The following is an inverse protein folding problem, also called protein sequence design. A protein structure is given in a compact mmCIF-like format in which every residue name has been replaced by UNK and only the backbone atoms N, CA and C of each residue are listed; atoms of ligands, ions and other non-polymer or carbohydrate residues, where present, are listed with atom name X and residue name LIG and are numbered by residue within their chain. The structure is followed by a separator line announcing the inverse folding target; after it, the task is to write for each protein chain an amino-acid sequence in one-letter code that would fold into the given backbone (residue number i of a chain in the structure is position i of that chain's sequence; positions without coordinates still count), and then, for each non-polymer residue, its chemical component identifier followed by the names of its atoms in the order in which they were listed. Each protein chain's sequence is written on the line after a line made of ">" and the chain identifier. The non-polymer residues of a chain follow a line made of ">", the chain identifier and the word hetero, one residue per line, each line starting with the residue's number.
data_IF_674691113849
#
_entry.id   IF_674691113849
#
_cell.length_a   1.000
_cell.length_b   1.000
_cell.length_c   1.000
_cell.angle_alpha   90.00
_cell.angle_beta   90.00
_cell.angle_gamma   90.00
#
_symmetry.space_group_name_H-M   'P 1'
#
loop_
_entity.id
_entity.type
_entity.pdbx_description
1 polymer ?
#
# COMPACT_ATOMS: atom_id res chain seq x y z
N UNK A 1 51.06 -0.70 -64.77
CA UNK A 1 50.09 0.42 -63.74
C UNK A 1 48.66 -0.10 -63.91
N UNK A 2 48.64 -0.93 -62.47
CA UNK A 2 46.98 -1.28 -62.21
C UNK A 2 46.57 0.16 -61.64
N UNK A 3 44.96 0.30 -62.16
CA UNK A 3 44.54 1.56 -61.91
C UNK A 3 43.42 0.13 -60.46
N UNK A 4 43.04 0.81 -59.56
CA UNK A 4 42.47 0.67 -58.36
C UNK A 4 40.41 1.05 -58.45
N UNK A 5 39.82 -0.01 -58.26
CA UNK A 5 38.69 0.47 -58.72
C UNK A 5 37.97 1.63 -57.08
N UNK A 6 37.09 1.91 -57.88
CA UNK A 6 36.83 3.61 -56.97
C UNK A 6 35.53 2.69 -56.68
N UNK A 7 35.59 2.69 -54.94
CA UNK A 7 34.50 2.05 -54.30
C UNK A 7 33.07 3.13 -53.72
N UNK A 8 32.37 3.41 -54.82
CA UNK A 8 31.11 3.42 -54.30
C UNK A 8 30.97 3.51 -52.61
N UNK A 9 31.08 4.27 -52.04
CA UNK A 9 30.09 4.49 -50.33
C UNK A 9 29.11 5.13 -50.87
N UNK A 10 27.99 4.30 -50.78
CA UNK A 10 26.11 5.16 -50.36
C UNK A 10 26.12 5.77 -49.01
N UNK A 11 25.55 6.85 -49.22
CA UNK A 11 25.45 7.33 -47.83
C UNK A 11 24.50 7.02 -47.13
N UNK A 12 24.87 6.32 -45.73
CA UNK A 12 23.78 5.49 -45.19
C UNK A 12 22.87 6.78 -44.47
N UNK A 13 21.56 6.64 -45.01
CA UNK A 13 20.74 7.54 -44.39
C UNK A 13 20.16 7.91 -43.24
N UNK A 14 20.76 9.23 -42.49
CA UNK A 14 21.03 9.27 -41.17
C UNK A 14 19.58 9.11 -40.14
N UNK A 15 18.47 8.63 -40.83
CA UNK A 15 17.20 8.46 -40.77
C UNK A 15 17.23 6.96 -39.35
N UNK A 16 18.09 6.13 -39.96
CA UNK A 16 18.26 4.99 -39.38
C UNK A 16 18.44 4.47 -38.21
N UNK A 17 19.51 5.42 -38.01
CA UNK A 17 20.16 5.58 -36.46
C UNK A 17 19.32 6.22 -35.00
N UNK A 18 17.91 6.54 -35.75
CA UNK A 18 17.11 7.51 -35.00
C UNK A 18 16.42 6.55 -34.19
N UNK A 19 15.89 5.50 -35.15
CA UNK A 19 14.95 4.36 -34.42
C UNK A 19 15.10 3.33 -34.04
N UNK A 20 15.84 3.66 -32.87
CA UNK A 20 15.42 1.93 -31.82
C UNK A 20 14.73 1.91 -31.65
N UNK A 21 13.97 0.68 -30.92
CA UNK A 21 12.68 -0.01 -31.25
C UNK A 21 12.18 1.21 -30.02
N UNK A 22 10.94 1.83 -30.27
CA UNK A 22 9.95 2.74 -29.09
C UNK A 22 9.53 2.33 -28.51
N UNK A 23 9.52 1.10 -28.94
CA UNK A 23 8.45 -0.10 -28.06
C UNK A 23 8.56 -0.01 -26.47
N UNK A 24 10.31 -0.29 -26.34
CA UNK A 24 10.67 -0.74 -24.71
C UNK A 24 10.19 0.77 -23.70
N UNK A 25 10.84 1.82 -23.91
CA UNK A 25 9.81 3.84 -23.74
C UNK A 25 8.47 3.58 -23.59
N UNK A 26 7.57 2.80 -24.79
CA UNK A 26 6.18 3.06 -24.61
C UNK A 26 5.76 2.14 -23.69
N UNK A 27 6.07 0.53 -23.24
CA UNK A 27 5.77 -0.11 -22.16
C UNK A 27 5.94 0.80 -21.12
N UNK A 28 7.05 0.79 -20.98
CA UNK A 28 7.35 1.49 -19.48
C UNK A 28 6.56 2.66 -19.45
N UNK A 29 6.21 3.65 -19.97
CA UNK A 29 5.29 4.46 -19.80
C UNK A 29 4.19 4.44 -19.73
N UNK A 30 3.15 3.25 -20.36
CA UNK A 30 1.98 2.45 -19.97
C UNK A 30 2.03 1.76 -18.46
N UNK A 31 3.09 1.38 -18.17
CA UNK A 31 3.52 0.79 -17.04
C UNK A 31 3.55 1.54 -15.76
N UNK A 32 3.88 2.74 -15.99
CA UNK A 32 4.14 3.64 -15.22
C UNK A 32 2.70 4.61 -14.82
N UNK A 33 2.10 4.91 -15.92
CA UNK A 33 0.83 5.17 -15.92
C UNK A 33 -0.23 4.26 -15.13
N UNK A 34 0.09 2.96 -15.66
CA UNK A 34 -1.06 2.19 -15.00
C UNK A 34 -0.50 1.85 -13.55
N UNK A 35 0.38 1.70 -13.22
CA UNK A 35 0.85 1.48 -11.81
C UNK A 35 0.12 3.06 -11.39
N UNK A 36 0.33 3.97 -11.62
CA UNK A 36 -0.20 5.08 -11.00
C UNK A 36 -2.01 4.80 -10.78
N UNK A 37 -2.47 4.62 -11.73
CA UNK A 37 -4.11 4.00 -11.68
C UNK A 37 -4.33 3.30 -10.75
N UNK A 38 -3.36 2.36 -10.67
CA UNK A 38 -3.46 1.35 -9.01
C UNK A 38 -3.48 1.76 -7.86
N UNK A 39 -2.16 2.54 -8.14
CA UNK A 39 -1.83 3.40 -6.69
C UNK A 39 -3.48 4.59 -6.17
N UNK A 40 -3.69 5.15 -7.17
CA UNK A 40 -5.27 5.60 -6.98
C UNK A 40 -6.38 4.83 -6.63
N UNK A 41 -6.86 3.67 -6.84
CA UNK A 41 -7.57 2.59 -6.75
C UNK A 41 -7.22 2.10 -5.62
N UNK A 42 -6.01 2.05 -5.30
CA UNK A 42 -6.10 1.19 -4.22
C UNK A 42 -6.21 2.38 -2.81
N UNK A 43 -5.65 3.85 -2.83
CA UNK A 43 -6.19 4.84 -1.37
C UNK A 43 -7.08 5.13 -1.97
N UNK A 44 -7.72 4.85 -2.86
CA UNK A 44 -9.37 5.40 -2.79
C UNK A 44 -10.32 4.57 -2.13
N UNK A 45 -9.82 3.29 -2.32
CA UNK A 45 -10.42 2.16 -1.09
C UNK A 45 -9.84 2.00 0.36
N UNK A 46 -8.76 2.35 0.48
CA UNK A 46 -8.40 3.02 2.15
C UNK A 46 -9.14 4.31 2.40
N UNK A 47 -9.29 5.52 1.80
CA UNK A 47 -10.12 6.79 1.82
C UNK A 47 -11.30 6.49 1.99
N UNK A 48 -12.12 5.42 1.33
CA UNK A 48 -14.02 5.05 1.69
C UNK A 48 -13.68 4.41 2.78
N UNK A 49 -12.90 3.60 3.36
CA UNK A 49 -13.49 2.51 4.16
C UNK A 49 -12.55 2.78 5.35
N UNK A 50 -11.54 3.64 5.58
CA UNK A 50 -11.14 3.65 7.04
C UNK A 50 -10.35 5.74 7.13
N UNK A 51 -9.79 6.07 6.32
CA UNK A 51 -8.97 6.98 5.82
C UNK A 51 -9.41 8.38 5.85
N UNK A 52 -11.20 8.53 5.40
CA UNK A 52 -12.25 9.98 4.95
C UNK A 52 -12.46 10.44 6.17
N UNK A 53 -12.50 9.57 7.44
CA UNK A 53 -12.94 10.00 8.96
C UNK A 53 -11.88 11.17 10.19
N UNK A 54 -10.43 10.42 8.81
CA UNK A 54 -9.30 11.38 10.15
C UNK A 54 -8.69 12.75 9.70
N UNK A 55 -8.62 13.60 10.98
CA UNK A 55 -8.99 14.78 10.70
C UNK A 55 -6.85 14.89 9.66
N UNK A 56 -7.18 15.54 8.28
CA UNK A 56 -6.22 16.26 7.96
C UNK A 56 -5.73 14.89 7.22
N UNK A 57 -5.33 14.08 7.44
CA UNK A 57 -4.80 12.79 7.02
C UNK A 57 -6.17 12.45 5.62
N UNK A 58 -7.29 12.30 5.58
CA UNK A 58 -8.82 12.24 5.00
C UNK A 58 -8.35 12.45 3.58
N UNK A 59 -7.98 14.50 3.74
CA UNK A 59 -8.13 15.06 2.73
C UNK A 59 -6.70 14.81 1.97
N UNK A 60 -5.71 14.93 3.00
CA UNK A 60 -4.49 14.45 2.03
C UNK A 60 -4.36 13.27 1.17
N UNK A 61 -5.10 11.98 1.76
CA UNK A 61 -5.41 10.76 1.12
C UNK A 61 -6.39 10.86 -0.42
N UNK A 62 -7.66 12.20 0.07
CA UNK A 62 -8.35 12.73 -1.23
C UNK A 62 -7.76 13.28 -2.41
N UNK A 63 -6.76 13.69 -1.88
CA UNK A 63 -5.94 14.92 -2.77
C UNK A 63 -4.67 13.57 -3.62
N UNK A 64 -4.28 12.81 -2.96
CA UNK A 64 -3.38 11.59 -3.37
C UNK A 64 -3.83 11.02 -4.50
N UNK A 65 -5.28 10.74 -4.08
CA UNK A 65 -6.10 10.07 -4.86
C UNK A 65 -6.37 10.82 -6.23
N UNK A 66 -6.88 11.71 -6.40
CA UNK A 66 -6.93 12.93 -7.09
C UNK A 66 -5.88 13.16 -8.36
N UNK A 67 -4.70 12.99 -7.62
CA UNK A 67 -3.47 13.47 -8.27
C UNK A 67 -3.02 12.52 -9.15
N UNK A 68 -3.34 11.31 -8.15
CA UNK A 68 -2.73 9.67 -8.71
C UNK A 68 -3.49 9.27 -10.43
N UNK A 69 -4.83 9.77 -10.60
CA UNK A 69 -5.39 9.49 -11.72
C UNK A 69 -5.10 10.36 -12.66
N UNK A 70 -5.21 11.40 -12.36
CA UNK A 70 -4.88 12.76 -12.88
C UNK A 70 -3.56 12.80 -13.84
N UNK A 71 -2.34 12.11 -13.30
CA UNK A 71 -1.05 12.18 -13.31
C UNK A 71 -0.55 10.72 -13.80
N UNK A 72 -1.84 9.55 -13.78
CA UNK A 72 -1.77 8.25 -14.48
C UNK A 72 -2.53 8.75 -15.92
N UNK A 73 -3.53 9.77 -15.86
CA UNK A 73 -3.99 9.34 -17.38
C UNK A 73 -2.73 10.56 -18.27
N UNK A 74 -2.83 11.37 -17.49
CA UNK A 74 -1.33 12.68 -18.28
C UNK A 74 -0.36 11.86 -18.75
N UNK A 75 0.29 10.77 -18.07
CA UNK A 75 1.90 9.91 -18.06
C UNK A 75 1.63 9.20 -19.55
N UNK A 76 0.11 9.00 -19.93
CA UNK A 76 0.19 8.08 -21.37
C UNK A 76 0.51 8.96 -21.93
N UNK A 77 0.09 10.12 -22.53
CA UNK A 77 0.38 10.98 -23.60
C UNK A 77 1.70 11.13 -23.58
N UNK A 78 2.14 11.03 -24.65
CA UNK A 78 3.76 11.00 -25.01
C UNK A 78 4.03 12.86 -25.39
N UNK A 79 5.82 12.97 -25.18
CA UNK A 79 6.29 13.90 -25.53
C UNK A 79 5.85 15.50 -24.22
N UNK A 80 5.79 14.32 -23.18
CA UNK A 80 5.70 15.33 -21.46
C UNK A 80 6.36 14.97 -20.90
N UNK A 81 7.84 15.16 -20.74
CA UNK A 81 8.46 14.69 -19.54
C UNK A 81 8.31 15.45 -18.26
N UNK A 82 7.17 16.32 -18.00
CA UNK A 82 7.14 16.71 -16.65
C UNK A 82 6.27 15.66 -16.35
N UNK A 83 5.22 15.16 -16.95
CA UNK A 83 4.05 14.80 -16.05
C UNK A 83 4.76 13.37 -15.43
N UNK A 84 5.88 11.72 -16.00
CA UNK A 84 6.10 11.29 -15.40
C UNK A 84 7.42 11.62 -14.41
N UNK A 85 7.73 12.70 -14.32
CA UNK A 85 8.57 13.16 -13.31
C UNK A 85 7.85 13.87 -12.05
N UNK A 86 6.82 14.30 -11.75
CA UNK A 86 5.17 14.88 -11.01
C UNK A 86 4.91 13.27 -10.82
N UNK A 87 4.35 12.56 -11.20
CA UNK A 87 4.28 11.31 -11.41
C UNK A 87 5.88 10.51 -10.10
N UNK A 88 6.27 10.12 -10.46
CA UNK A 88 7.12 9.78 -9.66
C UNK A 88 7.78 10.92 -8.26
N UNK A 89 7.57 12.06 -8.54
CA UNK A 89 7.41 12.43 -6.94
C UNK A 89 6.51 12.69 -5.90
N UNK A 90 4.69 12.29 -6.73
CA UNK A 90 4.02 11.63 -6.50
C UNK A 90 4.16 10.29 -5.45
N UNK A 91 4.67 9.37 -5.95
CA UNK A 91 4.76 7.88 -5.54
C UNK A 91 5.53 7.75 -4.55
N UNK A 92 7.21 9.25 -4.71
CA UNK A 92 7.76 9.05 -3.79
C UNK A 92 7.15 9.83 -1.97
N UNK A 93 6.37 10.96 -2.52
CA UNK A 93 5.87 11.76 -1.08
C UNK A 93 4.94 10.54 -0.87
N UNK A 94 4.65 9.75 -1.27
CA UNK A 94 3.36 8.75 -0.40
C UNK A 94 4.33 7.50 0.07
N UNK A 95 5.31 7.30 -0.14
CA UNK A 95 6.22 6.22 0.31
C UNK A 95 7.02 7.14 1.98
N UNK A 96 6.75 8.63 1.55
CA UNK A 96 7.88 9.23 2.88
C UNK A 96 6.47 9.60 3.73
N UNK A 97 5.28 9.59 3.40
CA UNK A 97 4.19 9.65 4.47
C UNK A 97 4.15 8.73 4.88
N UNK A 98 3.77 7.52 4.53
CA UNK A 98 3.61 5.99 5.43
C UNK A 98 4.20 5.92 5.57
N UNK A 99 6.21 5.80 5.80
CA UNK A 99 7.03 5.92 6.35
C UNK A 99 7.14 6.66 7.42
N UNK A 100 6.42 8.04 7.45
CA UNK A 100 6.67 8.98 8.37
C UNK A 100 5.42 8.17 9.85
N UNK A 101 4.39 8.27 9.00
CA UNK A 101 3.69 7.75 9.76
C UNK A 101 3.22 6.10 10.47
N UNK A 102 3.79 5.50 9.87
CA UNK A 102 4.48 4.40 10.67
C UNK A 102 5.33 4.44 12.06
N UNK A 103 6.18 5.55 11.91
CA UNK A 103 7.40 5.32 12.63
C UNK A 103 7.03 6.69 13.64
N UNK A 104 6.58 7.82 13.45
CA UNK A 104 6.70 8.90 13.71
C UNK A 104 5.22 9.48 14.25
N UNK A 105 4.27 9.01 13.46
CA UNK A 105 2.79 9.52 12.88
C UNK A 105 3.09 10.63 12.16
N UNK A 106 1.64 10.88 11.92
CA UNK A 106 1.61 12.47 11.05
C UNK A 106 0.12 12.90 11.22
N UNK A 107 0.20 14.58 11.63
CA UNK A 107 -1.00 15.27 12.37
C UNK A 107 -1.81 14.37 13.38
N UNK A 108 -1.08 13.68 14.38
CA UNK A 108 -1.86 13.18 15.35
C UNK A 108 -2.38 11.48 14.94
N UNK A 109 -2.11 11.44 13.93
CA UNK A 109 -2.71 9.73 13.25
C UNK A 109 -0.99 9.07 13.41
N UNK A 110 -1.35 7.70 13.64
CA UNK A 110 -0.21 6.41 13.75
C UNK A 110 -0.53 5.70 12.48
N UNK A 111 0.03 5.32 11.80
CA UNK A 111 -0.20 4.60 10.87
C UNK A 111 -0.19 2.71 11.64
N UNK A 112 -0.48 1.61 11.64
CA UNK A 112 -0.22 0.57 11.73
C UNK A 112 0.10 -0.30 10.62
N UNK A 113 1.35 -1.25 10.22
CA UNK A 113 1.65 -2.23 9.47
C UNK A 113 0.71 -2.69 9.35
N UNK A 114 -0.18 -3.19 7.82
CA UNK A 114 -1.02 -4.01 7.30
C UNK A 114 -0.40 -4.28 5.91
N UNK A 115 -1.18 -5.97 5.61
CA UNK A 115 -1.27 -6.24 4.58
C UNK A 115 -1.50 -5.27 3.16
N UNK A 116 -2.91 -4.68 3.35
CA UNK A 116 -3.03 -3.68 2.19
C UNK A 116 -2.01 -2.23 2.34
N UNK A 117 -1.70 -2.08 3.66
CA UNK A 117 -0.26 -0.72 3.66
C UNK A 117 0.97 -1.33 2.84
N UNK A 118 1.10 -2.70 3.03
CA UNK A 118 2.55 -3.28 2.69
C UNK A 118 2.41 -3.57 0.36
N UNK A 119 0.95 -3.89 0.32
CA UNK A 119 0.65 -3.88 -1.04
C UNK A 119 0.59 -2.94 -1.53
N UNK A 120 0.31 -2.07 -1.34
CA UNK A 120 0.43 -0.18 -1.39
C UNK A 120 1.60 0.20 -1.46
N UNK A 121 2.91 0.28 -0.54
CA UNK A 121 3.84 0.36 -0.67
C UNK A 121 4.79 -0.18 -1.45
N UNK A 122 4.60 -1.59 -1.89
CA UNK A 122 5.35 -2.12 -2.83
C UNK A 122 4.95 -2.30 -4.50
N UNK A 123 3.48 -1.23 -5.04
CA UNK A 123 2.72 -0.21 -5.65
C UNK A 123 3.85 0.87 -5.64
N UNK A 124 3.79 1.27 -4.92
CA UNK A 124 4.44 2.89 -5.04
C UNK A 124 5.73 2.73 -5.09
N UNK A 125 6.06 1.72 -5.11
CA UNK A 125 8.10 1.45 -5.00
C UNK A 125 7.56 1.04 -6.60
N UNK A 126 7.39 0.32 -7.59
CA UNK A 126 7.29 -0.18 -8.64
C UNK A 126 6.86 0.84 -9.76
N UNK A 127 5.93 2.17 -9.22
CA UNK A 127 5.18 2.81 -9.83
C UNK A 127 6.75 4.27 -9.76
N UNK A 128 7.11 4.59 -8.60
CA UNK A 128 8.65 5.59 -8.40
C UNK A 128 9.93 5.04 -9.29
N UNK A 129 9.84 3.46 -9.46
CA UNK A 129 10.80 3.18 -9.96
C UNK A 129 10.87 3.25 -11.89
N UNK A 130 9.45 2.82 -12.04
CA UNK A 130 8.78 2.87 -13.77
C UNK A 130 8.80 4.34 -14.52
N UNK A 131 8.61 5.28 -13.28
CA UNK A 131 8.30 6.57 -13.74
C UNK A 131 9.37 7.77 -13.87
N UNK A 132 10.30 7.06 -12.61
CA UNK A 132 11.56 7.93 -12.88
C UNK A 132 12.18 7.83 -13.71
N UNK A 133 12.46 6.23 -14.41
CA UNK A 133 13.31 6.01 -15.72
C UNK A 133 12.55 6.22 -16.96
N UNK A 134 11.19 6.32 -17.04
CA UNK A 134 10.33 7.49 -18.03
C UNK A 134 10.99 8.55 -17.79
N UNK A 135 11.43 9.36 -16.62
CA UNK A 135 11.38 10.72 -16.85
C UNK A 135 13.04 10.76 -17.13
N UNK A 136 14.17 10.10 -16.77
CA UNK A 136 15.14 10.45 -16.81
C UNK A 136 16.02 9.91 -18.24
N UNK A 137 15.20 8.87 -18.90
CA UNK A 137 15.63 8.18 -19.85
C UNK A 137 14.96 9.68 -20.73
N UNK A 138 13.66 10.05 -21.08
CA UNK A 138 13.81 11.30 -21.78
C UNK A 138 14.59 12.29 -21.85
N UNK A 139 14.52 12.81 -20.57
CA UNK A 139 15.87 13.65 -19.97
C UNK A 139 17.21 13.35 -20.92
N UNK A 140 18.05 12.29 -20.80
CA UNK A 140 18.92 11.83 -21.66
C UNK A 140 18.76 11.71 -23.50
N UNK A 141 17.50 12.27 -23.82
CA UNK A 141 17.37 11.91 -25.03
C UNK A 141 17.13 13.54 -25.28
N UNK A 142 17.19 14.65 -24.79
CA UNK A 142 17.61 16.37 -24.92
C UNK A 142 19.01 16.40 -24.76
N UNK A 143 19.70 15.45 -24.22
CA UNK A 143 21.24 15.98 -24.34
C UNK A 143 21.65 16.00 -25.55
N UNK A 144 22.25 17.15 -26.17
CA UNK A 144 22.92 16.78 -27.82
C UNK A 144 24.36 15.94 -27.31
N UNK A 145 24.74 15.13 -28.32
CA UNK A 145 26.02 14.33 -28.21
C UNK A 145 26.85 15.41 -28.72
N UNK A 146 27.55 16.17 -27.88
CA UNK A 146 28.49 16.64 -28.44
C UNK A 146 29.74 15.79 -29.59
N UNK A 147 30.29 16.50 -30.70
CA UNK A 147 30.90 15.18 -31.66
C UNK A 147 31.94 15.47 -31.51
N UNK A 148 32.95 15.48 -30.25
CA UNK A 148 34.09 15.67 -29.75
C UNK A 148 34.67 14.50 -29.13
N UNK A 149 34.47 13.67 -29.30
CA UNK A 149 35.09 12.07 -28.38
C UNK A 149 35.32 10.73 -29.23
N UNK A 150 36.84 10.45 -29.32
CA UNK A 150 36.95 9.44 -30.45
C UNK A 150 36.36 8.34 -30.25
N UNK A 151 35.55 7.85 -31.44
CA UNK A 151 34.89 6.21 -31.54
C UNK A 151 35.40 5.37 -30.77
N UNK A 152 35.25 4.99 -29.44
CA UNK A 152 34.85 3.96 -28.37
C UNK A 152 33.69 3.53 -29.42
N UNK A 153 34.45 2.37 -30.66
CA UNK A 153 33.36 1.53 -31.13
C UNK A 153 31.81 1.43 -30.40
N UNK A 154 31.05 1.86 -30.86
CA UNK A 154 29.48 1.59 -30.34
C UNK A 154 29.16 0.13 -30.10
N UNK A 155 29.92 -0.49 -31.21
CA UNK A 155 29.63 -1.69 -30.93
C UNK A 155 30.53 -3.17 -29.44
N UNK A 156 31.32 -2.07 -28.79
CA UNK A 156 31.80 -2.01 -27.47
C UNK A 156 30.86 -1.82 -26.28
N UNK A 157 30.57 -0.23 -26.70
CA UNK A 157 29.04 0.03 -25.69
C UNK A 157 27.89 -0.71 -25.57
N UNK A 158 27.33 -1.24 -27.05
CA UNK A 158 26.25 -2.25 -26.99
C UNK A 158 26.01 -3.48 -26.36
N UNK A 159 27.42 -4.07 -26.31
CA UNK A 159 27.86 -5.49 -25.93
C UNK A 159 27.53 -5.32 -24.56
N UNK A 160 28.03 -4.16 -23.82
CA UNK A 160 27.71 -4.08 -21.99
C UNK A 160 26.51 -3.68 -21.77
N UNK A 161 25.34 -2.95 -22.55
CA UNK A 161 23.93 -2.02 -22.57
C UNK A 161 22.93 -3.10 -22.50
N UNK A 162 22.96 -4.15 -23.71
CA UNK A 162 22.10 -4.69 -24.37
C UNK A 162 21.47 -5.77 -23.73
N UNK A 163 22.68 -6.24 -22.75
CA UNK A 163 22.12 -7.60 -21.82
C UNK A 163 21.24 -7.03 -20.79
N UNK A 164 21.90 -5.88 -20.21
CA UNK A 164 21.21 -5.37 -18.44
C UNK A 164 19.74 -4.56 -19.43
N UNK A 165 19.62 -3.89 -20.40
CA UNK A 165 18.05 -3.40 -20.36
C UNK A 165 17.12 -3.96 -20.83
N UNK A 166 17.66 -5.34 -21.05
CA UNK A 166 16.43 -6.28 -21.18
C UNK A 166 16.23 -7.18 -20.27
N UNK A 167 17.14 -7.37 -19.71
CA UNK A 167 16.66 -7.80 -18.12
C UNK A 167 15.70 -6.95 -17.25
N UNK A 168 16.49 -5.68 -17.05
CA UNK A 168 15.51 -4.83 -16.78
C UNK A 168 14.08 -4.77 -16.81
N UNK A 169 13.81 -4.84 -18.45
CA UNK A 169 12.47 -4.46 -18.62
C UNK A 169 11.66 -5.64 -18.27
N UNK A 170 12.34 -7.17 -18.21
CA UNK A 170 11.64 -8.62 -18.16
C UNK A 170 11.14 -8.28 -16.64
N UNK A 171 12.21 -7.97 -15.89
CA UNK A 171 12.28 -8.26 -14.04
C UNK A 171 10.95 -6.87 -13.84
N UNK A 172 11.11 -6.26 -14.41
CA UNK A 172 10.15 -4.60 -13.93
C UNK A 172 8.38 -5.66 -14.49
N UNK A 173 8.81 -6.21 -15.74
CA UNK A 173 7.14 -6.82 -15.78
C UNK A 173 6.52 -8.06 -15.38
N UNK A 174 7.92 -9.29 -14.61
CA UNK A 174 7.80 -9.90 -13.93
C UNK A 174 7.32 -9.63 -12.82
N UNK A 175 8.33 -8.49 -12.14
CA UNK A 175 7.58 -7.89 -10.90
C UNK A 175 6.21 -7.58 -10.84
N UNK A 176 5.63 -6.49 -11.71
CA UNK A 176 4.29 -6.40 -11.91
C UNK A 176 3.15 -7.33 -12.11
N UNK A 177 3.39 -8.60 -12.90
CA UNK A 177 2.63 -9.55 -13.06
C UNK A 177 2.91 -10.14 -11.85
N UNK A 178 3.84 -10.32 -10.83
CA UNK A 178 3.83 -11.09 -9.57
C UNK A 178 3.18 -10.21 -8.82
N UNK A 179 3.24 -9.09 -8.67
CA UNK A 179 2.48 -8.06 -7.71
C UNK A 179 1.07 -8.25 -8.11
N UNK A 180 0.43 -7.97 -9.34
CA UNK A 180 -0.87 -8.21 -9.87
C UNK A 180 -1.43 -9.92 -9.37
N UNK A 181 -0.25 -11.38 -9.05
CA UNK A 181 -0.95 -12.26 -8.93
C UNK A 181 -0.84 -12.16 -7.24
N UNK A 182 0.16 -11.61 -6.52
CA UNK A 182 0.30 -11.32 -5.39
C UNK A 182 -1.35 -10.98 -4.94
N UNK A 183 -1.90 -9.74 -5.75
CA UNK A 183 -3.08 -9.05 -5.26
C UNK A 183 -4.00 -10.72 -5.53
N UNK A 184 -4.14 -11.08 -6.15
CA UNK A 184 -4.93 -11.95 -6.67
C UNK A 184 -5.16 -13.39 -5.54
N UNK A 185 -4.11 -13.69 -4.85
CA UNK A 185 -4.20 -14.62 -3.58
C UNK A 185 -4.00 -13.99 -2.94
N UNK A 186 -3.62 -13.05 -2.02
CA UNK A 186 -3.88 -12.34 -0.82
C UNK A 186 -5.47 -11.57 -0.97
N UNK A 187 -6.13 -11.71 -1.25
CA UNK A 187 -8.05 -11.66 -1.53
C UNK A 187 -8.49 -13.24 -1.42
N UNK A 188 -7.63 -14.53 -1.19
CA UNK A 188 -8.51 -15.35 -1.06
C UNK A 188 -8.68 -15.57 0.10
N UNK A 189 -10.17 -15.80 0.08
CA UNK A 189 -10.67 -15.74 1.69
C UNK A 189 -10.08 -16.86 2.64
N UNK A 190 -9.23 -16.57 3.94
CA UNK A 190 -8.49 -17.26 4.48
C UNK A 190 -9.78 -18.12 4.77
N UNK A 191 -9.97 -19.87 4.95
CA UNK A 191 -10.83 -20.92 5.15
C UNK A 191 -10.69 -20.47 6.75
N UNK A 192 -12.56 -19.93 7.45
CA UNK A 192 -12.18 -19.96 8.62
C UNK A 192 -11.31 -21.16 9.43
N UNK A 193 -10.68 -20.71 10.29
CA UNK A 193 -10.36 -21.76 11.38
C UNK A 193 -11.67 -21.98 12.08
N UNK A 194 -11.57 -23.00 12.87
CA UNK A 194 -12.45 -23.40 14.01
C UNK A 194 -12.90 -22.47 14.56
N UNK A 195 -13.87 -21.23 14.35
CA UNK A 195 -14.09 -20.32 15.70
C UNK A 195 -14.28 -21.27 17.03
N UNK A 196 -13.08 -20.16 17.78
CA UNK A 196 -13.54 -21.18 19.11
C UNK A 196 -14.66 -21.14 19.56
N UNK A 197 -15.03 -22.25 20.52
CA UNK A 197 -16.41 -22.01 21.03
C UNK A 197 -16.62 -20.99 22.69
N UNK A 198 -15.53 -20.74 22.99
CA UNK A 198 -15.12 -20.15 23.84
C UNK A 198 -13.98 -18.75 23.80
N UNK A 199 -14.30 -17.52 24.29
CA UNK A 199 -13.39 -16.41 24.67
C UNK A 199 -13.14 -16.54 25.63
N UNK A 200 -11.98 -16.56 26.35
CA UNK A 200 -11.33 -16.38 28.06
C UNK A 200 -11.17 -14.95 27.97
N UNK A 201 -11.60 -14.61 29.24
CA UNK A 201 -11.26 -12.66 29.39
C UNK A 201 -10.77 -12.55 30.73
N UNK A 202 -9.63 -11.68 30.67
CA UNK A 202 -9.01 -11.42 31.65
C UNK A 202 -8.78 -10.06 32.16
N UNK A 203 -8.14 -10.03 33.35
CA UNK A 203 -7.97 -8.66 33.26
C UNK A 203 -6.18 -8.32 33.50
N UNK A 204 -5.59 -6.76 32.81
CA UNK A 204 -4.43 -5.82 33.23
C UNK A 204 -4.61 -4.62 33.56
N UNK A 205 -3.89 -4.58 34.08
CA UNK A 205 -3.87 -2.66 34.33
C UNK A 205 -2.77 -2.06 33.51
N UNK A 206 -2.80 -1.14 32.10
CA UNK A 206 -1.83 -0.78 31.37
C UNK A 206 -2.13 0.92 31.77
N UNK A 207 -1.21 1.48 31.89
CA UNK A 207 -0.81 2.48 32.01
C UNK A 207 -1.97 3.45 32.97
N UNK A 208 -2.49 2.33 34.38
CA UNK A 208 -3.07 3.02 34.88
C UNK A 208 -4.55 2.83 34.97
N UNK A 209 -4.66 2.11 33.74
CA UNK A 209 -6.20 1.94 33.66
C UNK A 209 -6.90 -0.11 33.98
N UNK A 210 -7.67 -0.17 34.66
CA UNK A 210 -7.67 -1.31 34.68
C UNK A 210 -8.41 -2.04 33.51
N UNK A 211 -8.00 -2.50 32.08
CA UNK A 211 -8.76 -3.23 31.10
C UNK A 211 -8.73 -4.84 31.41
N UNK A 212 -9.96 -5.02 30.11
CA UNK A 212 -10.26 -6.24 29.88
C UNK A 212 -9.31 -6.68 29.12
N UNK A 213 -8.50 -8.05 28.88
CA UNK A 213 -7.51 -8.43 28.25
C UNK A 213 -8.23 -10.01 27.50
N UNK A 214 -7.78 -10.72 26.76
CA UNK A 214 -7.31 -11.69 26.05
C UNK A 214 -6.71 -12.95 26.77
N UNK A 215 -6.90 -14.17 26.88
CA UNK A 215 -6.25 -15.11 27.12
C UNK A 215 -4.44 -14.91 27.10
N UNK A 216 -4.50 -14.33 26.13
CA UNK A 216 -2.94 -14.04 26.11
C UNK A 216 -2.32 -12.47 26.70
N UNK A 217 -3.12 -11.88 27.37
CA UNK A 217 -3.09 -10.71 27.26
C UNK A 217 -3.29 -9.36 26.51
N UNK A 218 -3.67 -9.66 26.02
CA UNK A 218 -3.53 -8.15 24.97
C UNK A 218 -4.94 -7.49 25.29
N UNK A 219 -4.72 -6.88 25.05
CA UNK A 219 -6.14 -5.59 25.24
C UNK A 219 -7.33 -5.56 24.35
N UNK A 220 -8.28 -5.33 24.96
CA UNK A 220 -9.54 -5.95 24.57
C UNK A 220 -10.24 -4.33 24.51
N UNK A 221 -10.69 -4.02 23.17
CA UNK A 221 -11.11 -2.87 23.26
C UNK A 221 -12.84 -3.04 22.17
N UNK A 222 -13.63 -1.87 22.65
CA UNK A 222 -15.33 -1.33 21.90
C UNK A 222 -15.33 -0.63 21.32
N UNK A 223 -16.11 -0.13 20.45
CA UNK A 223 -16.16 0.93 18.65
C UNK A 223 -17.33 1.89 19.80
N UNK A 224 -16.95 2.81 19.33
CA UNK A 224 -18.12 3.86 19.70
C UNK A 224 -19.47 3.85 19.20
N UNK A 225 -18.86 3.50 17.91
CA UNK A 225 -20.76 3.37 16.81
C UNK A 225 -21.37 1.94 17.08
N UNK A 226 -21.04 1.14 17.48
CA UNK A 226 -21.50 -0.07 17.81
C UNK A 226 -22.87 0.12 18.99
N UNK A 227 -23.14 -0.98 19.11
CA UNK A 227 -24.24 -0.83 20.13
C UNK A 227 -24.37 -2.26 20.46
N UNK A 228 -25.22 -2.65 21.90
CA UNK A 228 -24.91 -3.65 22.66
C UNK A 228 -25.76 -5.05 21.59
N UNK A 229 -26.10 -5.19 20.76
CA UNK A 229 -26.75 -6.31 19.73
C UNK A 229 -26.06 -6.18 18.37
N UNK A 230 -25.33 -5.24 18.27
CA UNK A 230 -25.32 -4.83 16.55
C UNK A 230 -23.63 -4.08 16.57
N UNK A 231 -22.59 -5.07 15.96
CA UNK A 231 -21.28 -4.45 15.44
C UNK A 231 -21.59 -3.25 14.19
N UNK A 232 -20.37 -2.41 14.13
CA UNK A 232 -20.86 -2.17 12.60
C UNK A 232 -19.68 -2.07 11.88
N UNK A 233 -18.41 -2.66 12.72
CA UNK A 233 -17.32 -2.61 12.14
C UNK A 233 -17.21 -4.20 11.23
N UNK A 234 -17.10 -4.29 9.85
CA UNK A 234 -17.07 -4.86 9.29
C UNK A 234 -15.82 -5.33 8.19
N UNK A 235 -15.77 -6.08 6.97
CA UNK A 235 -14.80 -6.05 5.69
C UNK A 235 -13.17 -5.36 6.34
N UNK A 236 -12.96 -4.38 6.06
CA UNK A 236 -11.87 -4.04 6.14
C UNK A 236 -11.65 -3.37 7.91
N UNK A 237 -12.72 -2.75 8.45
CA UNK A 237 -12.74 -2.73 10.11
C UNK A 237 -12.02 -3.75 10.40
N UNK A 238 -12.66 -4.76 10.53
CA UNK A 238 -12.51 -5.91 11.02
C UNK A 238 -10.92 -6.74 10.72
N UNK A 239 -10.57 -6.06 9.50
CA UNK A 239 -8.96 -6.14 9.47
C UNK A 239 -8.02 -5.58 10.56
N UNK A 240 -8.16 -4.59 11.24
CA UNK A 240 -7.83 -3.44 11.62
C UNK A 240 -8.36 -3.73 13.01
N UNK A 241 -9.49 -4.40 13.39
CA UNK A 241 -10.35 -4.72 14.85
C UNK A 241 -10.40 -5.99 14.39
N UNK A 242 -10.09 -6.75 14.54
CA UNK A 242 -10.13 -8.26 14.69
C UNK A 242 -11.56 -8.84 15.98
N UNK A 243 -12.77 -8.81 15.67
CA UNK A 243 -13.92 -9.33 16.54
C UNK A 243 -13.21 -10.70 17.23
N UNK A 244 -13.29 -10.29 18.92
CA UNK A 244 -13.14 -11.70 19.59
C UNK A 244 -14.58 -12.51 19.54
N UNK A 245 -13.83 -14.02 18.76
CA UNK A 245 -14.85 -14.39 18.56
C UNK A 245 -15.57 -15.63 19.72
N UNK A 246 -16.25 -16.20 19.93
CA UNK A 246 -16.88 -17.15 20.90
C UNK A 246 -17.86 -16.75 21.88
N UNK A 247 -17.90 -17.52 22.81
CA UNK A 247 -18.84 -17.41 24.00
C UNK A 247 -18.29 -16.72 25.53
N UNK A 248 -18.13 -15.75 25.79
CA UNK A 248 -17.11 -15.23 26.49
C UNK A 248 -17.15 -16.05 27.97
N UNK A 249 -15.83 -16.07 28.86
CA UNK A 249 -15.71 -16.96 30.10
C UNK A 249 -15.14 -15.68 30.59
N UNK A 250 -15.72 -15.62 32.02
CA UNK A 250 -14.97 -14.94 32.76
C UNK A 250 -14.04 -15.32 33.50
N UNK A 251 -12.79 -14.49 33.40
CA UNK A 251 -11.05 -15.49 34.27
C UNK A 251 -10.99 -13.98 35.51
N UNK A 252 -10.62 -14.51 36.47
CA UNK A 252 -9.84 -13.65 37.59
C UNK A 252 -10.01 -11.61 37.21
N UNK A 253 -11.04 -10.96 38.05
CA UNK A 253 -11.25 -9.73 37.53
C UNK A 253 -12.11 -9.20 36.88
N UNK A 254 -12.71 -10.54 36.25
CA UNK A 254 -14.04 -9.72 35.04
C UNK A 254 -15.36 -9.66 36.15
N UNK A 255 -15.57 -8.36 36.09
CA UNK A 255 -16.68 -8.32 36.59
C UNK A 255 -18.08 -7.76 36.39
N UNK A 256 -18.18 -6.96 34.72
CA UNK A 256 -19.11 -6.94 33.90
C UNK A 256 -19.65 -7.64 33.41
N UNK A 257 -20.98 -7.30 33.22
CA UNK A 257 -21.85 -8.06 32.23
C UNK A 257 -21.42 -8.83 30.71
N UNK A 258 -21.23 -10.14 30.86
CA UNK A 258 -20.83 -11.13 29.56
C UNK A 258 -22.04 -11.45 28.70
N UNK A 259 -22.02 -10.90 26.92
CA UNK A 259 -23.08 -11.38 26.68
C UNK A 259 -22.55 -11.75 25.59
N UNK A 260 -23.07 -11.95 24.23
CA UNK A 260 -22.78 -12.05 23.12
C UNK A 260 -23.76 -11.25 21.40
N UNK A 261 -23.14 -11.22 20.57
CA UNK A 261 -23.38 -10.46 19.45
C UNK A 261 -23.36 -11.22 18.22
N UNK A 262 -24.63 -11.43 17.34
CA UNK A 262 -24.51 -12.72 16.43
C UNK A 262 -24.04 -11.26 15.55
N UNK A 263 -23.16 -12.00 14.49
CA UNK A 263 -22.09 -10.97 13.57
C UNK A 263 -23.07 -11.66 12.18
N UNK A 264 -23.59 -10.54 11.03
CA UNK A 264 -23.38 -11.13 9.83
C UNK A 264 -22.96 -12.49 9.04
N UNK A 265 -23.20 -13.56 8.86
CA UNK A 265 -22.50 -14.87 8.79
C UNK A 265 -22.96 -15.85 9.93
N UNK A 266 -23.43 -15.27 11.16
CA UNK A 266 -23.94 -16.27 11.91
C UNK A 266 -22.57 -17.00 13.02
N UNK A 267 -21.60 -16.08 13.16
CA UNK A 267 -20.62 -16.18 14.28
C UNK A 267 -20.77 -15.08 15.22
N UNK A 268 -20.12 -15.72 16.25
CA UNK A 268 -21.08 -15.07 17.41
C UNK A 268 -19.72 -14.46 18.24
N UNK A 269 -19.77 -13.14 18.34
CA UNK A 269 -19.01 -12.31 18.94
C UNK A 269 -19.09 -12.31 20.28
N UNK A 270 -18.05 -12.09 21.26
CA UNK A 270 -18.32 -11.65 22.91
C UNK A 270 -18.46 -9.95 23.05
N UNK A 271 -19.19 -10.08 24.19
CA UNK A 271 -19.39 -8.80 24.62
C UNK A 271 -19.57 -8.70 25.70
N UNK A 272 -18.91 -6.98 26.50
CA UNK A 272 -18.86 -6.64 27.91
C UNK A 272 -19.63 -5.58 27.90
N UNK A 273 -20.42 -5.76 29.42
CA UNK A 273 -21.36 -4.65 29.42
C UNK A 273 -22.07 -3.83 28.23
N UNK A 274 -22.60 -5.00 27.37
CA UNK A 274 -23.15 -4.59 26.18
C UNK A 274 -22.14 -3.40 25.30
N UNK A 275 -21.26 -3.96 24.93
CA UNK A 275 -19.99 -3.56 24.27
C UNK A 275 -19.20 -4.53 23.29
N UNK A 276 -19.43 -4.96 22.01
CA UNK A 276 -19.02 -5.65 21.16
C UNK A 276 -17.37 -5.57 21.23
N UNK A 277 -16.63 -7.27 21.48
CA UNK A 277 -15.46 -6.95 21.89
C UNK A 277 -14.54 -7.02 20.66
N UNK A 278 -12.98 -6.22 20.71
CA UNK A 278 -12.45 -6.42 19.67
C UNK A 278 -11.42 -6.37 20.28
N UNK A 279 -9.79 -7.12 19.35
CA UNK A 279 -8.60 -7.22 19.39
C UNK A 279 -8.16 -6.05 18.73
N UNK A 280 -6.79 -5.60 18.75
CA UNK A 280 -6.30 -4.31 18.07
C UNK A 280 -4.75 -5.12 17.07
N UNK A 281 -4.91 -4.83 15.64
CA UNK A 281 -3.43 -5.33 15.37
C UNK A 281 -2.29 -4.68 15.73
N UNK A 282 -2.26 -3.21 16.12
CA UNK A 282 -1.12 -2.90 16.99
C UNK A 282 -1.03 -3.00 17.70
N UNK A 283 -1.27 -3.82 18.24
CA UNK A 283 -1.03 -4.13 19.73
C UNK A 283 -0.29 -6.14 19.09
N UNK A 284 1.01 -5.58 19.77
CA UNK A 284 1.79 -6.60 19.23
C UNK A 284 2.22 -7.62 20.40
N UNK A 285 2.26 -7.12 22.02
CA UNK A 285 2.60 -7.38 23.37
C UNK A 285 1.56 -7.34 24.13
N UNK A 286 1.08 -8.15 25.27
CA UNK A 286 0.49 -8.09 26.13
C UNK A 286 1.27 -6.78 27.02
N UNK A 287 0.07 -5.83 27.69
CA UNK A 287 0.38 -4.67 28.16
C UNK A 287 0.35 -3.34 27.36
N UNK A 288 0.36 -3.30 25.63
CA UNK A 288 0.00 -2.52 24.95
C UNK A 288 -1.77 -1.98 24.83
N UNK A 289 -2.21 -0.75 24.70
CA UNK A 289 -3.14 -0.17 24.97
C UNK A 289 -2.88 0.78 23.67
N UNK A 290 -2.95 0.24 22.19
CA UNK A 290 -2.23 1.60 21.57
C UNK A 290 -3.38 1.67 20.63
N UNK A 291 -4.31 1.14 20.65
CA UNK A 291 -5.66 1.35 19.86
C UNK A 291 -6.38 2.27 20.65
N UNK A 292 -6.26 2.94 21.57
CA UNK A 292 -7.06 3.49 22.65
C UNK A 292 -6.96 5.24 22.24
N UNK A 293 -8.09 5.35 22.04
CA UNK A 293 -8.40 6.79 21.90
C UNK A 293 -8.46 7.13 20.21
N UNK A 294 -7.94 6.07 19.11
CA UNK A 294 -8.13 6.20 17.86
C UNK A 294 -9.09 6.14 17.42
N UNK A 295 -9.21 7.48 16.94
CA UNK A 295 -10.33 7.66 15.42
C UNK A 295 -10.21 6.90 14.13
N UNK A 296 -10.77 5.99 13.68
CA UNK A 296 -10.59 5.19 13.07
C UNK A 296 -12.12 4.31 12.07
N UNK A 297 -11.85 3.87 11.04
CA UNK A 297 -13.43 3.52 10.54
C UNK A 297 -14.62 4.28 10.79
N UNK A 298 -14.86 5.36 11.39
CA UNK A 298 -16.18 6.74 11.10
C UNK A 298 -16.38 6.99 12.84
N UNK A 299 -15.44 6.38 13.71
CA UNK A 299 -15.80 6.50 15.35
C UNK A 299 -14.57 6.48 15.99
N UNK A 300 -14.66 6.27 17.34
CA UNK A 300 -13.31 6.52 18.51
C UNK A 300 -13.61 5.15 19.22
N UNK A 301 -12.39 4.45 19.20
CA UNK A 301 -12.07 2.83 19.85
C UNK A 301 -11.56 3.20 21.05
N UNK A 302 -12.04 2.67 22.32
CA UNK A 302 -11.96 2.57 23.23
C UNK A 302 -11.18 1.03 23.85
N UNK A 303 -10.14 1.18 24.83
CA UNK A 303 -9.84 0.20 25.75
C UNK A 303 -11.04 -0.19 26.47
N UNK A 304 -11.53 -1.60 26.76
CA UNK A 304 -12.35 -2.26 27.25
C UNK A 304 -12.01 -2.08 29.49
N UNK A 305 -12.37 -1.00 29.75
CA UNK A 305 -12.11 -1.07 30.85
C UNK A 305 -13.48 -1.64 31.65
N UNK A 306 -12.96 -2.69 32.72
CA UNK A 306 -13.23 -3.59 33.92
C UNK A 306 -14.45 -3.28 34.70
N UNK A 307 -14.31 -1.57 34.62
CA UNK A 307 -15.81 -1.02 35.46
C UNK A 307 -16.88 -0.69 34.41
N UNK A 308 -16.71 -1.36 32.67
CA UNK A 308 -18.06 -0.82 31.94
C UNK A 308 -18.05 0.53 31.52
#
# INVERSE_FOLDING_TARGET
>A
MTAQPEVDVEPRSPTARLLGPLWPWVALRLSGGGLLLATGAIHLDLYVTGYRTIPTIGWLFLLQVVAAFVLGAGVLVPGRVLLPAAGAALALSTLGGYLLSLWIGLFGFREVRTTAGIVAGIVEIAALAALAAVALGSLAQLTPVSPAAPAATWAARLKEHGASATWAAAALATVSAAILGVSLVANAPASPGPTPANAVLKTATITGVPVVTDARGLTLYWFVPDTPTRSTCYDTCALYWPPVTGRPVAGPGVTGTLSTVKRSGGELQAAYDGHPLYSYVGDSAPGQANGDNIDLNGGVWHEMDVSG
#
